data_IF_968004236307
#
_entry.id   IF_968004236307
#
_cell.length_a   1.000
_cell.length_b   1.000
_cell.length_c   1.000
_cell.angle_alpha   90.00
_cell.angle_beta   90.00
_cell.angle_gamma   90.00
#
_symmetry.space_group_name_H-M   'P 1'
#
loop_
_entity.id
_entity.type
_entity.pdbx_description
1 polymer ?
#
# COMPACT_ATOMS: atom_id res chain seq x y z
N UNK A 1 -3.40 -0.94 9.61
CA UNK A 1 -2.51 -2.29 9.46
C UNK A 1 -2.92 -3.07 10.50
N UNK A 2 -3.55 -4.31 10.32
CA UNK A 2 -3.89 -5.22 10.92
C UNK A 2 -2.99 -6.00 12.13
N UNK A 3 -3.10 -6.50 13.41
CA UNK A 3 -2.30 -7.12 14.42
C UNK A 3 -1.56 -8.30 13.40
N UNK A 4 -2.35 -9.54 13.15
CA UNK A 4 -2.30 -10.42 12.31
C UNK A 4 -0.77 -10.10 11.24
N UNK A 5 -0.98 -8.94 10.57
CA UNK A 5 0.02 -9.15 9.75
C UNK A 5 1.67 -8.15 10.28
N UNK A 6 1.40 -7.52 11.25
CA UNK A 6 2.29 -7.36 12.28
C UNK A 6 3.13 -8.73 13.03
N UNK A 7 2.29 -9.51 13.82
CA UNK A 7 2.93 -10.83 13.84
C UNK A 7 3.25 -11.72 12.85
N UNK A 8 2.82 -12.03 11.80
CA UNK A 8 3.27 -12.26 10.73
C UNK A 8 4.38 -12.05 9.91
N UNK A 9 5.38 -10.87 10.78
CA UNK A 9 6.79 -10.96 10.60
C UNK A 9 6.89 -9.77 9.17
N UNK A 10 5.57 -9.08 8.60
CA UNK A 10 5.52 -7.97 7.60
C UNK A 10 5.34 -6.41 8.28
N UNK A 11 6.68 -5.89 7.83
CA UNK A 11 6.49 -3.94 8.27
C UNK A 11 6.73 -3.65 7.11
N UNK A 12 6.51 -2.39 7.12
CA UNK A 12 6.25 -0.80 6.33
C UNK A 12 6.46 0.14 7.00
N UNK A 13 7.37 0.85 6.63
CA UNK A 13 7.12 2.40 6.97
C UNK A 13 5.71 3.81 5.70
N UNK A 14 4.96 2.95 6.52
CA UNK A 14 3.35 3.68 5.27
C UNK A 14 4.12 4.52 4.21
N UNK A 15 2.86 4.62 3.01
CA UNK A 15 3.14 4.90 1.75
C UNK A 15 3.83 6.62 1.29
N UNK A 16 4.54 6.29 0.85
CA UNK A 16 4.85 7.83 0.23
C UNK A 16 4.12 8.48 -1.58
N UNK A 17 3.78 9.49 -1.42
CA UNK A 17 3.10 9.86 -2.63
C UNK A 17 4.01 10.67 -3.93
N UNK A 18 4.11 10.42 -4.63
CA UNK A 18 5.15 10.51 -5.62
C UNK A 18 4.80 10.84 -6.96
N UNK A 19 4.65 12.06 -8.42
CA UNK A 19 4.25 12.21 -9.39
C UNK A 19 5.06 11.39 -10.62
N UNK A 20 4.06 10.70 -11.20
CA UNK A 20 4.88 9.69 -12.11
C UNK A 20 3.72 9.51 -13.69
N UNK A 21 4.47 10.18 -14.47
CA UNK A 21 3.68 10.27 -16.24
C UNK A 21 2.43 11.52 -15.68
N UNK A 22 2.64 12.14 -15.09
CA UNK A 22 1.94 13.17 -14.83
C UNK A 22 -0.08 12.76 -14.08
N UNK A 23 0.59 11.40 -13.05
CA UNK A 23 -0.25 10.88 -12.41
C UNK A 23 0.23 10.89 -11.01
N UNK A 24 -0.67 11.12 -9.64
CA UNK A 24 -0.07 10.66 -8.45
C UNK A 24 0.08 9.57 -8.04
N UNK A 25 1.35 8.35 -7.65
CA UNK A 25 1.89 7.70 -7.27
C UNK A 25 1.80 7.42 -5.69
N UNK A 26 1.20 6.46 -4.96
CA UNK A 26 1.20 6.29 -3.58
C UNK A 26 2.02 4.68 -3.94
N UNK A 27 3.28 4.73 -2.85
CA UNK A 27 4.01 3.46 -3.31
C UNK A 27 4.54 3.04 -1.53
N UNK A 28 4.79 1.91 -1.31
CA UNK A 28 5.43 0.96 0.07
C UNK A 28 6.15 0.40 -0.50
N UNK A 29 7.29 -0.26 0.52
CA UNK A 29 7.57 -1.49 0.52
C UNK A 29 7.32 -2.31 1.55
N UNK A 30 7.33 -3.01 1.52
CA UNK A 30 7.06 -5.01 2.22
C UNK A 30 8.06 -4.86 2.49
N UNK A 31 8.33 -5.30 3.80
CA UNK A 31 9.34 -6.69 3.74
C UNK A 31 9.29 -7.61 5.15
N UNK A 32 9.68 -8.55 4.08
CA UNK A 32 9.38 -9.93 5.54
C UNK A 32 10.39 -10.27 6.00
N UNK A 33 10.17 -10.46 7.22
CA UNK A 33 11.20 -10.77 8.25
C UNK A 33 10.81 -12.59 8.42
N UNK A 34 10.32 -13.53 7.69
CA UNK A 34 9.96 -14.18 8.23
C UNK A 34 10.97 -15.13 7.22
N UNK A 35 10.77 -16.73 7.52
CA UNK A 35 11.26 -17.96 6.46
C UNK A 35 10.65 -18.26 5.43
N UNK A 36 9.31 -18.02 5.87
CA UNK A 36 8.31 -18.18 5.02
C UNK A 36 7.62 -16.93 4.29
N UNK A 37 7.39 -17.36 2.86
CA UNK A 37 6.15 -16.72 1.95
C UNK A 37 5.29 -15.96 2.79
N UNK A 38 4.74 -14.70 2.81
CA UNK A 38 3.75 -14.60 3.80
C UNK A 38 2.68 -13.82 2.23
N UNK A 39 1.54 -14.10 2.08
CA UNK A 39 0.59 -13.52 1.55
C UNK A 39 -0.28 -12.22 1.96
N UNK A 40 -0.54 -11.36 1.60
CA UNK A 40 -0.87 -9.61 2.12
C UNK A 40 -2.22 -9.46 1.49
N UNK A 41 -3.01 -8.94 1.74
CA UNK A 41 -4.09 -8.72 1.21
C UNK A 41 -4.16 -7.03 1.77
N UNK A 42 -4.16 -6.32 0.41
CA UNK A 42 -3.35 -4.69 0.54
C UNK A 42 -4.59 -3.96 0.19
N UNK A 43 -5.42 -2.42 0.37
CA UNK A 43 -5.26 -1.66 -0.24
C UNK A 43 -5.13 -0.60 -0.05
N UNK A 44 -5.15 0.44 -1.16
CA UNK A 44 -4.92 2.30 -1.02
C UNK A 44 -6.17 2.81 -0.78
N UNK A 45 -6.40 3.68 -0.42
CA UNK A 45 -7.28 4.74 -0.18
C UNK A 45 -7.06 6.30 -0.73
N UNK A 46 -7.39 6.89 -1.91
CA UNK A 46 -6.84 7.79 -1.90
C UNK A 46 -7.95 9.15 -1.06
N UNK A 47 -7.07 10.40 -0.58
CA UNK A 47 -8.28 11.67 0.02
C UNK A 47 -7.60 12.71 -1.38
N UNK A 48 -8.59 13.49 -1.21
CA UNK A 48 -7.66 14.91 -1.81
C UNK A 48 -7.59 15.56 -0.70
N UNK A 49 -6.58 17.09 -0.86
CA UNK A 49 -6.55 18.05 -0.07
C UNK A 49 -7.53 18.64 1.07
N UNK A 50 -9.05 18.20 0.98
CA UNK A 50 -10.08 18.78 1.94
C UNK A 50 -10.39 17.58 2.86
N UNK A 51 -9.99 16.29 1.92
CA UNK A 51 -9.84 14.84 2.72
C UNK A 51 -11.03 14.31 2.68
N UNK A 52 -11.63 14.29 0.92
CA UNK A 52 -12.62 13.78 0.48
C UNK A 52 -12.45 12.63 -0.31
N UNK A 53 -12.83 11.23 0.05
CA UNK A 53 -12.72 10.63 -0.70
C UNK A 53 -12.30 10.33 -2.57
N UNK A 54 -11.37 9.48 -3.33
CA UNK A 54 -11.16 9.99 -4.76
C UNK A 54 -11.74 8.73 -5.11
N UNK A 55 -12.60 9.03 -6.03
CA UNK A 55 -13.46 7.47 -7.01
C UNK A 55 -12.85 7.44 -8.58
N UNK A 56 -12.69 6.67 -8.75
CA UNK A 56 -13.14 5.15 -8.03
C UNK A 56 -12.49 4.72 -6.71
N UNK A 57 -12.87 3.65 -5.77
CA UNK A 57 -12.33 3.36 -5.10
C UNK A 57 -11.10 2.53 -5.72
N UNK A 58 -10.40 2.61 -5.20
CA UNK A 58 -9.07 1.12 -5.56
C UNK A 58 -9.64 -0.04 -4.92
N UNK A 59 -9.22 -1.40 -5.81
CA UNK A 59 -10.03 -2.41 -5.09
C UNK A 59 -8.64 -3.16 -4.39
N UNK A 60 -9.40 -4.33 -3.39
CA UNK A 60 -8.23 -5.22 -2.65
C UNK A 60 -7.47 -5.61 -3.87
N UNK A 61 -6.22 -5.60 -3.45
CA UNK A 61 -5.01 -6.72 -4.32
C UNK A 61 -4.34 -7.28 -3.28
N UNK A 62 -3.68 -8.61 -3.43
CA UNK A 62 -2.93 -9.30 -2.96
C UNK A 62 -1.38 -9.40 -3.68
N UNK A 63 -0.76 -9.69 -2.83
CA UNK A 63 0.78 -10.09 -3.07
C UNK A 63 1.68 -11.28 -1.89
N UNK A 64 2.59 -12.10 -2.38
CA UNK A 64 2.90 -12.43 -2.29
C UNK A 64 4.74 -12.47 -1.67
N UNK A 65 5.04 -12.12 -0.66
CA UNK A 65 5.80 -10.77 -0.07
C UNK A 65 7.26 -12.58 0.10
N UNK A 66 8.43 -12.81 -0.20
CA UNK A 66 9.03 -14.08 -0.43
C UNK A 66 9.85 -13.93 0.94
N UNK A 67 10.42 -14.76 1.52
CA UNK A 67 11.20 -15.06 2.52
C UNK A 67 12.38 -14.06 2.83
N UNK A 68 12.55 -13.18 4.18
CA UNK A 68 13.43 -12.23 4.14
C UNK A 68 13.58 -11.53 3.07
N UNK A 69 12.69 -11.03 1.72
CA UNK A 69 12.05 -10.35 0.87
C UNK A 69 11.52 -9.29 1.10
N UNK A 70 11.09 -8.62 0.31
CA UNK A 70 10.76 -7.06 0.00
C UNK A 70 9.85 -7.15 -1.48
N UNK A 71 8.73 -6.71 -1.09
CA UNK A 71 7.88 -6.23 -2.19
C UNK A 71 7.65 -4.74 -2.36
N UNK A 72 7.81 -4.05 -3.35
CA UNK A 72 7.09 -3.02 -3.43
C UNK A 72 5.66 -2.84 -4.37
N UNK A 73 4.73 -2.56 -3.14
CA UNK A 73 3.33 -2.18 -3.44
C UNK A 73 3.39 -0.78 -3.62
N UNK A 74 2.10 -0.63 -4.96
CA UNK A 74 1.66 0.79 -5.58
C UNK A 74 0.59 0.95 -5.75
N UNK A 75 0.15 1.98 -5.75
CA UNK A 75 -1.28 2.40 -6.42
C UNK A 75 -1.04 3.78 -7.43
N UNK A 76 -1.92 4.04 -8.41
CA UNK A 76 -1.58 5.45 -8.87
C UNK A 76 -3.20 5.92 -9.16
N UNK A 77 -2.91 7.11 -9.66
CA UNK A 77 -4.46 8.03 -9.96
C UNK A 77 -4.25 9.22 -10.38
N UNK A 78 -5.22 8.99 -11.66
CA UNK A 78 -5.10 10.60 -12.69
C UNK A 78 -5.30 11.84 -11.74
N UNK A 79 -6.00 11.70 -10.40
CA UNK A 79 -6.47 12.79 -9.83
C UNK A 79 -5.40 13.22 -8.81
N UNK A 80 -4.93 14.67 -9.30
CA UNK A 80 -3.66 15.61 -9.35
C UNK A 80 -3.97 16.30 -7.48
N UNK A 81 -5.31 16.52 -7.48
CA UNK A 81 -5.52 16.86 -5.84
C UNK A 81 -5.38 15.69 -4.70
N UNK A 82 -5.04 14.73 -5.13
CA UNK A 82 -4.58 13.57 -4.14
C UNK A 82 -3.40 13.74 -3.11
N UNK A 83 -3.57 14.06 -1.83
CA UNK A 83 -2.42 14.57 -1.10
C UNK A 83 -2.34 13.41 0.28
N UNK A 84 -3.72 12.48 0.24
CA UNK A 84 -3.18 11.41 1.72
C UNK A 84 -3.83 10.10 0.90
N UNK A 85 -2.90 9.33 1.27
CA UNK A 85 -3.26 8.10 1.43
C UNK A 85 -2.92 6.37 1.99
N UNK A 86 -3.57 6.44 3.19
CA UNK A 86 -3.99 5.37 3.79
C UNK A 86 -4.13 3.95 3.06
N UNK A 87 -2.77 3.33 3.68
CA UNK A 87 -2.45 1.95 3.52
C UNK A 87 -3.44 0.93 4.30
N UNK A 88 -4.13 0.36 3.95
CA UNK A 88 -4.67 -0.77 4.62
C UNK A 88 -3.56 -2.61 4.25
N UNK A 89 -3.75 -3.25 5.41
CA UNK A 89 -2.82 -4.36 5.35
C UNK A 89 -4.18 -5.46 5.89
N UNK A 90 -3.79 -6.99 5.74
CA UNK A 90 -4.96 -7.82 6.58
C UNK A 90 -4.07 -9.31 5.51
N UNK A 91 -4.36 -10.23 6.07
CA UNK A 91 -3.89 -11.56 5.51
C UNK A 91 -5.47 -12.56 5.47
#
# INVERSE_FOLDING_TARGET
>A
MDVPVLSAGIITDGPTISEHDGQQRASTLLVNQQEKAVDVNYRFYWYDGKGLEILPFEQPRAVSVPPHGKVEISSQTGNLTASKVPLYLYL
#
